data_IF_201762625432
#
_entry.id   IF_201762625432
#
_cell.length_a   1.000
_cell.length_b   1.000
_cell.length_c   1.000
_cell.angle_alpha   90.00
_cell.angle_beta   90.00
_cell.angle_gamma   90.00
#
_symmetry.space_group_name_H-M   'P 1'
#
loop_
_entity.id
_entity.type
_entity.pdbx_description
1 polymer ?
#
# COMPACT_ATOMS: atom_id res chain seq x y z
N UNK A 1 -37.30 24.22 3.08
CA UNK A 1 -36.32 24.74 2.28
C UNK A 1 -35.19 23.59 2.09
N UNK A 2 -34.56 23.19 0.95
CA UNK A 2 -33.50 22.56 0.45
C UNK A 2 -32.47 22.65 0.71
N UNK A 3 -31.82 22.63 2.53
CA UNK A 3 -30.22 22.78 2.91
C UNK A 3 -29.49 22.01 1.84
N UNK A 4 -29.72 21.17 1.38
CA UNK A 4 -28.84 20.27 0.41
C UNK A 4 -28.99 20.72 -0.78
N UNK A 5 -29.88 21.59 -1.38
CA UNK A 5 -29.09 22.68 -2.76
C UNK A 5 -28.19 23.53 -2.80
N UNK A 6 -28.10 23.88 -1.06
CA UNK A 6 -26.77 25.17 -0.86
C UNK A 6 -25.03 24.49 -1.15
N UNK A 7 -25.18 23.67 -1.11
CA UNK A 7 -23.83 22.54 -0.75
C UNK A 7 -23.03 22.57 -2.87
N UNK A 8 -22.15 23.06 -2.59
CA UNK A 8 -21.54 23.01 -3.79
C UNK A 8 -20.13 22.91 -4.28
N UNK A 9 -19.44 22.19 -5.07
CA UNK A 9 -18.11 22.65 -5.30
C UNK A 9 -17.76 22.48 -6.46
N UNK A 10 -17.25 23.39 -6.88
CA UNK A 10 -16.98 23.24 -8.10
C UNK A 10 -15.57 24.74 -8.34
N UNK A 11 -14.53 24.26 -8.97
CA UNK A 11 -13.20 25.15 -9.42
C UNK A 11 -12.49 25.10 -7.99
N UNK A 12 -12.58 23.69 -7.09
CA UNK A 12 -11.58 24.25 -5.47
C UNK A 12 -12.24 24.96 -4.86
N UNK A 13 -13.77 25.91 -5.19
CA UNK A 13 -14.35 26.33 -4.70
C UNK A 13 -16.03 25.83 -3.63
N UNK A 14 -15.99 25.85 -2.51
CA UNK A 14 -16.75 25.10 -1.70
C UNK A 14 -17.83 26.46 -1.28
N UNK A 15 -18.99 26.02 -1.71
CA UNK A 15 -20.24 26.74 -1.15
C UNK A 15 -20.71 26.47 0.21
N UNK A 16 -20.96 26.84 1.06
CA UNK A 16 -21.78 26.20 2.51
C UNK A 16 -22.86 26.23 2.63
N UNK A 17 -23.72 25.67 3.21
CA UNK A 17 -25.17 25.81 3.33
C UNK A 17 -25.10 26.83 4.33
N UNK A 18 -24.36 26.66 5.01
CA UNK A 18 -24.66 27.51 6.54
C UNK A 18 -23.59 27.35 6.91
N UNK A 19 -23.07 28.61 7.98
CA UNK A 19 -21.25 29.16 8.57
C UNK A 19 -21.53 28.43 9.66
N UNK A 20 -22.71 27.10 10.05
CA UNK A 20 -22.52 26.27 11.26
C UNK A 20 -21.23 25.79 11.22
N UNK A 21 -21.00 25.32 12.92
CA UNK A 21 -19.41 24.64 13.41
C UNK A 21 -19.44 23.38 12.60
N UNK A 22 -20.63 22.83 12.84
CA UNK A 22 -21.46 21.44 12.71
C UNK A 22 -21.02 21.06 10.90
N UNK A 23 -21.23 21.93 10.40
CA UNK A 23 -21.08 21.82 8.75
C UNK A 23 -19.67 21.99 8.55
N UNK A 24 -18.76 22.80 8.72
CA UNK A 24 -17.46 22.77 8.77
C UNK A 24 -16.70 21.65 9.15
N UNK A 25 -17.02 21.34 10.62
CA UNK A 25 -16.70 20.11 11.21
C UNK A 25 -17.10 19.05 10.13
N UNK A 26 -17.78 18.83 10.01
CA UNK A 26 -18.33 17.40 8.71
C UNK A 26 -17.59 17.54 7.87
N UNK A 27 -17.61 18.81 6.71
CA UNK A 27 -16.38 18.44 6.05
C UNK A 27 -14.72 18.61 6.36
N UNK A 28 -14.71 18.71 7.37
CA UNK A 28 -13.08 18.78 7.68
C UNK A 28 -12.93 17.24 7.72
N UNK A 29 -13.47 16.44 8.16
CA UNK A 29 -13.43 14.68 8.41
C UNK A 29 -12.72 14.21 6.55
N UNK A 30 -13.99 14.73 5.86
CA UNK A 30 -13.41 14.48 4.07
C UNK A 30 -12.20 14.89 3.97
N UNK A 31 -11.29 16.12 4.13
CA UNK A 31 -10.38 16.69 4.38
C UNK A 31 -9.40 15.85 4.67
N UNK A 32 -9.60 15.61 6.70
CA UNK A 32 -8.45 14.87 7.19
C UNK A 32 -8.09 13.29 6.64
N UNK A 33 -9.28 12.76 6.24
CA UNK A 33 -8.51 11.56 5.58
C UNK A 33 -8.26 11.55 3.89
N UNK A 34 -8.72 12.73 3.34
CA UNK A 34 -7.66 12.95 2.16
C UNK A 34 -6.81 13.09 2.18
N UNK A 35 -5.96 13.79 3.43
CA UNK A 35 -4.77 14.15 3.38
C UNK A 35 -4.14 13.14 4.19
N UNK A 36 -4.80 12.00 4.59
CA UNK A 36 -4.09 10.82 5.35
C UNK A 36 -3.78 10.09 4.11
N UNK A 37 -4.76 10.11 2.96
CA UNK A 37 -4.90 9.00 1.52
C UNK A 37 -3.53 9.33 1.22
N UNK A 38 -3.20 10.61 1.12
CA UNK A 38 -2.30 11.36 0.03
C UNK A 38 -1.07 11.18 0.91
N UNK A 39 -0.81 11.14 2.36
CA UNK A 39 0.37 10.91 3.15
C UNK A 39 0.80 9.06 2.62
N UNK A 40 -0.53 8.18 2.69
CA UNK A 40 -0.15 6.81 2.41
C UNK A 40 0.52 6.50 0.90
N UNK A 41 -0.13 7.47 0.00
CA UNK A 41 0.03 7.50 -1.19
C UNK A 41 1.38 7.97 -1.71
N UNK A 42 2.04 8.78 -0.82
CA UNK A 42 3.62 9.47 -0.91
C UNK A 42 4.50 8.16 -0.72
N UNK A 43 4.14 7.78 0.38
CA UNK A 43 5.12 6.37 0.96
C UNK A 43 4.90 4.87 0.03
N UNK A 44 3.63 4.92 -0.81
CA UNK A 44 3.71 3.38 -1.61
C UNK A 44 4.51 4.35 -2.69
N UNK A 45 5.06 5.31 -3.16
CA UNK A 45 5.15 5.69 -4.34
C UNK A 45 6.79 5.84 -3.75
N UNK A 46 7.15 6.35 -2.76
CA UNK A 46 8.25 5.86 -2.62
C UNK A 46 8.95 4.87 -2.80
N UNK A 47 8.21 3.32 -1.78
CA UNK A 47 8.37 2.23 -2.53
C UNK A 47 8.46 1.81 -3.79
N UNK A 48 7.73 2.33 -4.42
CA UNK A 48 7.65 1.83 -5.77
C UNK A 48 8.49 2.41 -6.42
N UNK A 49 9.57 3.41 -6.54
CA UNK A 49 10.53 3.44 -6.63
C UNK A 49 11.36 3.19 -6.77
N UNK A 50 11.96 3.11 -5.06
CA UNK A 50 13.02 2.22 -4.92
C UNK A 50 13.03 0.82 -5.27
N UNK A 51 11.92 -0.02 -5.78
CA UNK A 51 11.78 -1.53 -6.39
C UNK A 51 11.67 -1.33 -7.99
N UNK A 52 11.42 -0.19 -8.68
CA UNK A 52 11.10 -0.25 -10.08
C UNK A 52 12.74 -0.60 -10.79
N UNK A 53 13.10 -0.82 -10.38
CA UNK A 53 14.66 -0.87 -11.30
C UNK A 53 14.65 -2.65 -11.20
N UNK A 54 14.14 -3.46 -10.08
CA UNK A 54 14.39 -4.93 -9.71
C UNK A 54 13.41 -5.74 -10.98
N UNK A 55 12.06 -5.42 -11.46
CA UNK A 55 11.76 -5.75 -12.87
C UNK A 55 12.58 -5.88 -13.84
N UNK A 56 13.27 -4.87 -14.11
CA UNK A 56 14.27 -4.55 -15.34
C UNK A 56 15.27 -4.87 -15.49
N UNK A 57 15.77 -4.96 -14.04
CA UNK A 57 17.25 -6.02 -13.83
C UNK A 57 16.61 -7.49 -13.96
N UNK A 58 15.82 -8.18 -13.25
CA UNK A 58 15.81 -9.25 -13.77
C UNK A 58 15.12 -9.84 -15.19
N UNK A 59 14.38 -9.24 -16.14
CA UNK A 59 14.08 -9.26 -17.50
C UNK A 59 15.53 -9.06 -18.19
N UNK A 60 16.43 -8.03 -17.59
CA UNK A 60 17.57 -8.02 -18.75
C UNK A 60 18.70 -9.40 -18.54
N UNK A 61 18.79 -9.52 -17.00
CA UNK A 61 20.01 -10.42 -16.76
C UNK A 61 19.62 -11.66 -16.53
N UNK A 62 18.28 -11.94 -15.66
CA UNK A 62 17.49 -13.09 -15.42
C UNK A 62 18.01 -13.09 -13.86
N UNK A 63 18.82 -12.14 -13.26
CA UNK A 63 19.55 -12.48 -11.85
C UNK A 63 18.86 -11.10 -11.21
N UNK A 64 18.90 -11.53 -9.80
CA UNK A 64 18.60 -10.47 -8.88
C UNK A 64 19.87 -10.23 -7.99
N UNK A 65 20.06 -8.53 -8.76
CA UNK A 65 21.17 -8.13 -8.31
C UNK A 65 21.25 -7.67 -6.32
N UNK A 66 19.95 -7.34 -6.02
CA UNK A 66 19.80 -7.25 -4.65
C UNK A 66 20.20 -8.63 -3.43
N UNK A 67 20.82 -7.79 -2.37
CA UNK A 67 21.22 -9.08 -1.22
C UNK A 67 19.81 -9.56 -0.69
N UNK A 68 19.85 -10.21 0.17
CA UNK A 68 18.72 -11.35 0.74
C UNK A 68 18.54 -9.95 1.91
N UNK A 69 19.10 -9.20 2.45
CA UNK A 69 18.92 -8.78 3.65
C UNK A 69 17.96 -7.51 2.86
N UNK A 70 18.18 -6.78 1.63
CA UNK A 70 17.90 -5.93 1.29
C UNK A 70 16.24 -6.26 0.89
N UNK A 71 16.19 -7.44 0.23
CA UNK A 71 15.42 -7.61 -0.01
C UNK A 71 14.11 -7.96 1.06
N UNK A 72 14.72 -8.50 2.35
CA UNK A 72 14.02 -8.48 3.78
C UNK A 72 13.82 -7.30 3.87
N UNK A 73 14.59 -6.46 4.09
CA UNK A 73 14.53 -5.06 4.70
C UNK A 73 13.05 -3.88 3.91
N UNK A 74 13.23 -4.48 2.61
CA UNK A 74 11.95 -3.80 1.78
C UNK A 74 10.81 -4.32 1.80
N UNK A 75 10.70 -5.55 1.96
CA UNK A 75 9.71 -6.22 2.64
C UNK A 75 9.05 -5.68 4.16
N UNK A 76 9.50 -5.69 5.06
CA UNK A 76 9.75 -5.34 6.32
C UNK A 76 8.82 -4.03 6.18
N UNK A 77 9.60 -2.88 5.35
CA UNK A 77 8.63 -1.85 5.15
C UNK A 77 7.57 -1.28 4.67
N UNK A 78 7.68 -2.75 3.79
CA UNK A 78 6.08 -2.90 3.24
C UNK A 78 5.13 -3.27 3.80
N UNK A 79 5.37 -4.36 4.41
CA UNK A 79 4.46 -5.03 5.71
C UNK A 79 4.26 -3.88 6.91
N UNK A 80 4.63 -3.16 7.40
CA UNK A 80 4.78 -1.86 7.88
C UNK A 80 3.97 -1.20 7.74
N UNK A 81 4.13 -0.59 5.91
CA UNK A 81 2.89 0.10 5.36
C UNK A 81 1.53 -0.24 4.84
N UNK A 82 1.57 -1.44 4.93
CA UNK A 82 0.34 -1.94 4.73
C UNK A 82 -0.17 -2.21 6.42
N UNK A 83 0.28 -2.66 7.29
CA UNK A 83 -0.49 -2.56 8.77
C UNK A 83 -1.04 -1.38 9.17
N UNK A 84 -0.18 -0.42 8.95
CA UNK A 84 -0.11 1.16 9.13
C UNK A 84 -1.61 1.49 8.39
N UNK A 85 -1.67 1.62 6.93
CA UNK A 85 -2.96 1.48 6.56
C UNK A 85 -4.18 0.92 6.71
N UNK A 86 -3.84 -0.64 6.78
CA UNK A 86 -4.82 -1.39 8.00
C UNK A 86 -5.49 -0.88 9.16
N UNK A 87 -4.70 -0.95 9.79
CA UNK A 87 -4.96 -0.43 11.14
C UNK A 87 -5.68 0.68 11.53
N UNK A 88 -5.61 1.99 9.82
CA UNK A 88 -6.45 2.81 9.52
C UNK A 88 -7.26 2.98 8.79
N UNK A 89 -7.46 1.79 8.19
CA UNK A 89 -8.89 0.94 7.37
C UNK A 89 -10.42 2.20 8.01
N UNK A 90 -10.25 2.58 9.48
CA UNK A 90 -11.62 3.45 9.63
C UNK A 90 -11.01 4.53 8.53
N UNK A 91 -10.37 4.43 8.01
CA UNK A 91 -10.32 5.75 6.54
C UNK A 91 -11.36 5.44 5.54
N UNK A 92 -12.17 4.62 5.54
CA UNK A 92 -13.49 4.73 4.67
C UNK A 92 -14.57 4.31 5.71
N UNK A 93 -14.57 4.27 6.91
CA UNK A 93 -16.09 4.11 8.28
C UNK A 93 -16.22 5.52 7.79
N UNK A 94 -17.56 5.84 7.86
CA UNK A 94 -17.93 6.88 7.86
C UNK A 94 -17.72 7.28 9.49
N UNK A 95 -17.50 8.41 10.17
CA UNK A 95 -16.38 8.95 10.97
C UNK A 95 -18.12 8.98 11.90
N UNK A 96 -17.62 8.57 13.60
CA UNK A 96 -18.54 8.50 14.38
C UNK A 96 -19.52 9.91 14.87
N UNK A 97 -18.81 10.63 14.22
CA UNK A 97 -19.99 12.24 14.25
C UNK A 97 -20.77 11.67 13.39
N UNK A 98 -21.25 11.25 12.68
CA UNK A 98 -22.53 11.18 12.26
C UNK A 98 -23.08 10.19 12.62
N UNK A 99 -23.18 9.48 13.81
CA UNK A 99 -24.28 8.92 14.87
C UNK A 99 -25.13 9.76 15.57
N UNK A 100 -24.18 11.25 15.92
CA UNK A 100 -25.14 12.42 16.80
C UNK A 100 -25.64 13.17 15.25
N UNK A 101 -24.97 13.61 14.21
CA UNK A 101 -25.04 14.68 13.19
C UNK A 101 -25.98 13.86 11.70
N UNK A 102 -26.51 12.54 11.92
CA UNK A 102 -26.58 12.07 10.34
C UNK A 102 -27.33 12.81 9.59
N UNK A 103 -28.16 14.23 9.49
CA UNK A 103 -28.14 15.14 8.64
C UNK A 103 -27.01 15.83 7.62
N UNK A 104 -25.83 15.55 8.12
CA UNK A 104 -24.32 16.21 7.44
C UNK A 104 -23.62 15.34 7.33
N UNK A 105 -23.84 13.83 7.34
CA UNK A 105 -23.11 12.55 6.29
C UNK A 105 -23.28 13.36 4.48
N UNK A 106 -24.67 13.83 4.44
CA UNK A 106 -24.74 13.73 3.07
C UNK A 106 -23.63 14.89 2.35
N UNK A 107 -23.59 15.80 3.43
CA UNK A 107 -22.35 16.92 2.86
C UNK A 107 -20.86 16.27 3.01
N UNK A 108 -20.97 15.39 3.96
CA UNK A 108 -19.39 14.56 3.95
C UNK A 108 -19.48 13.47 2.74
N UNK A 109 -19.92 12.88 2.29
CA UNK A 109 -20.01 11.61 1.20
C UNK A 109 -19.91 12.80 -0.05
N UNK A 110 -20.74 13.96 -0.02
CA UNK A 110 -20.16 14.03 -1.54
C UNK A 110 -18.74 15.42 -1.77
N UNK A 111 -18.46 15.63 -0.58
CA UNK A 111 -17.03 15.88 -0.64
C UNK A 111 -16.28 14.75 -0.60
N UNK A 112 -16.31 14.28 0.13
CA UNK A 112 -15.28 12.46 -0.10
C UNK A 112 -15.67 12.03 -1.53
N UNK A 113 -16.49 12.00 -2.02
CA UNK A 113 -16.85 11.72 -3.42
C UNK A 113 -15.95 12.46 -4.64
N UNK A 114 -16.11 13.98 -4.31
CA UNK A 114 -15.53 14.91 -4.81
C UNK A 114 -13.96 14.54 -5.03
N UNK A 115 -13.63 14.11 -3.49
CA UNK A 115 -11.92 13.94 -3.49
C UNK A 115 -11.29 12.57 -4.01
N UNK A 116 -12.54 12.36 -4.46
CA UNK A 116 -12.33 10.54 -5.19
C UNK A 116 -11.53 9.60 -3.69
N UNK A 117 -11.98 9.82 -2.50
CA UNK A 117 -11.42 9.08 -1.61
C UNK A 117 -11.26 7.29 -1.71
N UNK A 118 -12.44 6.75 -2.11
CA UNK A 118 -13.00 5.47 -2.30
C UNK A 118 -11.76 4.95 -3.36
N UNK A 119 -12.15 5.88 -4.30
CA UNK A 119 -10.84 5.05 -5.80
C UNK A 119 -9.67 5.24 -5.63
N UNK A 120 -9.48 6.20 -4.91
CA UNK A 120 -7.94 6.68 -4.19
C UNK A 120 -7.79 5.30 -3.56
N UNK A 121 -8.14 5.09 -2.10
CA UNK A 121 -7.91 4.04 -1.26
C UNK A 121 -7.74 3.05 -1.91
N UNK A 122 -8.48 2.14 -3.26
CA UNK A 122 -8.56 1.10 -3.99
C UNK A 122 -7.33 0.79 -4.46
N UNK A 123 -7.08 1.96 -5.50
CA UNK A 123 -6.05 1.80 -6.14
C UNK A 123 -4.79 2.06 -5.37
N UNK A 124 -4.60 2.55 -3.99
CA UNK A 124 -3.35 2.47 -3.15
C UNK A 124 -3.36 0.94 -3.29
N UNK A 125 -4.67 -0.23 -2.31
CA UNK A 125 -4.39 -1.17 -1.76
C UNK A 125 -3.92 -2.08 -3.13
N UNK A 126 -4.55 -1.73 -4.37
CA UNK A 126 -4.18 -2.65 -5.57
C UNK A 126 -2.34 -2.48 -6.11
N UNK A 127 -2.27 -1.11 -5.59
CA UNK A 127 -0.71 -0.91 -5.90
C UNK A 127 0.23 -1.47 -4.80
N UNK A 128 0.07 -1.52 -3.11
CA UNK A 128 0.32 -2.10 -2.56
C UNK A 128 0.59 -4.06 -2.27
N UNK A 129 -0.80 -4.49 -2.93
CA UNK A 129 -0.87 -5.82 -3.45
C UNK A 129 0.30 -6.50 -3.89
N UNK A 130 0.56 -5.54 -5.31
CA UNK A 130 1.26 -5.93 -6.65
C UNK A 130 2.68 -5.82 -5.69
N UNK A 131 2.77 -4.87 -5.59
CA UNK A 131 4.95 -4.65 -4.54
C UNK A 131 4.74 -6.45 -3.70
N UNK A 132 4.04 -6.38 -2.60
CA UNK A 132 4.05 -7.97 -1.99
C UNK A 132 4.25 -9.21 -2.56
N UNK A 133 3.29 -9.45 -3.33
CA UNK A 133 3.54 -9.92 -5.00
C UNK A 133 4.70 -10.04 -5.18
N UNK A 134 5.45 -9.29 -5.83
CA UNK A 134 6.59 -9.19 -6.55
C UNK A 134 7.65 -9.47 -5.53
N UNK A 135 7.51 -9.04 -4.55
CA UNK A 135 8.42 -8.99 -3.22
C UNK A 135 8.19 -10.57 -2.72
N UNK A 136 7.67 -10.83 -3.09
CA UNK A 136 7.73 -12.35 -1.93
C UNK A 136 8.08 -13.45 -3.48
N UNK A 137 7.74 -12.84 -4.67
CA UNK A 137 8.31 -14.02 -5.50
C UNK A 137 10.03 -14.05 -5.69
N UNK A 138 10.45 -12.62 -5.46
CA UNK A 138 12.02 -12.48 -4.94
C UNK A 138 12.33 -13.07 -4.25
N UNK A 139 11.87 -13.22 -3.37
CA UNK A 139 12.11 -13.87 -1.56
C UNK A 139 12.42 -15.27 -2.62
N UNK A 140 11.36 -16.00 -3.31
CA UNK A 140 10.85 -17.82 -3.29
C UNK A 140 12.15 -17.74 -3.90
N UNK A 141 12.05 -16.77 -5.17
CA UNK A 141 13.91 -17.17 -5.85
C UNK A 141 15.08 -17.07 -5.11
N UNK A 142 15.10 -16.29 -4.22
CA UNK A 142 16.42 -16.24 -3.41
C UNK A 142 16.38 -17.68 -2.72
N UNK A 143 15.60 -18.55 -2.23
CA UNK A 143 15.73 -19.36 -1.44
C UNK A 143 15.85 -20.63 -2.46
N UNK A 144 15.81 -21.09 -3.61
CA UNK A 144 15.50 -21.81 -4.58
C UNK A 144 16.93 -21.89 -4.85
N UNK A 145 17.92 -21.14 -5.03
CA UNK A 145 19.52 -20.66 -5.09
C UNK A 145 19.99 -21.54 -4.35
N UNK A 146 19.82 -21.34 -2.83
CA UNK A 146 20.27 -21.48 -1.26
C UNK A 146 20.63 -23.47 -1.77
N UNK A 147 19.02 -23.57 -1.80
CA UNK A 147 18.60 -25.30 -2.12
C UNK A 147 19.39 -26.41 -2.68
N UNK A 148 19.64 -26.00 -4.18
CA UNK A 148 20.20 -26.32 -5.07
C UNK A 148 21.83 -26.28 -4.76
N UNK A 149 22.25 -25.46 -4.27
CA UNK A 149 23.73 -24.77 -3.87
C UNK A 149 24.27 -26.33 -2.93
N UNK A 150 23.28 -26.69 -1.51
CA UNK A 150 23.09 -27.51 -0.69
C UNK A 150 23.51 -28.78 -0.93
N UNK A 151 22.24 -29.17 -2.32
CA UNK A 151 22.14 -30.30 -2.86
C UNK A 151 23.42 -30.43 -3.51
N UNK A 152 24.18 -29.36 -4.43
CA UNK A 152 25.72 -30.02 -4.74
C UNK A 152 26.66 -30.05 -3.94
N UNK A 153 26.82 -29.59 -2.95
CA UNK A 153 27.59 -29.82 -1.17
C UNK A 153 27.29 -30.95 -1.44
N UNK A 154 26.32 -32.01 -0.96
CA UNK A 154 26.04 -32.60 -0.70
C UNK A 154 26.36 -33.81 -1.80
N UNK A 155 26.12 -33.90 -3.08
CA UNK A 155 26.38 -34.40 -4.11
C UNK A 155 28.20 -34.58 -4.41
N UNK A 156 28.87 -33.68 -4.06
CA UNK A 156 30.07 -33.90 -4.03
C UNK A 156 30.55 -34.59 -2.62
N UNK A 157 30.08 -34.81 -1.40
CA UNK A 157 30.48 -35.63 -0.31
C UNK A 157 30.43 -36.47 -0.43
N UNK A 158 29.62 -36.94 -0.93
CA UNK A 158 29.07 -38.36 -1.59
C UNK A 158 30.02 -38.77 -2.31
N UNK A 159 30.20 -38.22 -3.33
CA UNK A 159 31.68 -38.64 -4.34
C UNK A 159 33.04 -38.57 -3.86
N UNK A 160 33.04 -37.83 -2.97
CA UNK A 160 34.25 -38.09 -2.33
C UNK A 160 34.05 -39.32 -1.50
N UNK A 161 33.22 -39.39 -0.79
CA UNK A 161 33.39 -40.70 0.60
C UNK A 161 33.49 -41.82 -0.72
N UNK A 162 32.64 -42.07 -2.04
CA UNK A 162 33.05 -43.13 -2.28
C UNK A 162 34.15 -43.00 -3.21
N UNK A 163 35.09 -42.43 -3.55
CA UNK A 163 36.43 -42.30 -3.70
C UNK A 163 37.14 -42.67 -2.70
N UNK A 164 37.28 -42.63 -1.54
CA UNK A 164 38.10 -42.71 -0.14
C UNK A 164 37.68 -43.93 -0.76
N UNK A 165 36.49 -44.64 -0.48
CA UNK A 165 36.25 -46.47 -0.22
C UNK A 165 36.81 -46.99 -1.22
N UNK A 166 36.90 -46.67 -2.63
CA UNK A 166 37.27 -47.39 -3.54
C UNK A 166 38.97 -47.39 -3.52
N UNK A 167 39.55 -46.19 -2.95
CA UNK A 167 40.69 -46.58 -3.15
C UNK A 167 42.08 -46.41 -1.69
#
# INVERSE_FOLDING_TARGET
>A
VDEAQAFAVAHDILTLPSDDTHVKLALSHAFAQSAKVMYFEDIALKVIESTAQIPHQLAATGKILLSRVDVSKTRGHLLTTINDINLHFGLLDTPEFFWDYPELESLYLRLAKYLDLQQRIEILGKKLATLQNMLDMLAEEQHHKHAAFLEWIIIILIAVDIAIYFF
#
